data_IF_606187393724
#
_entry.id   IF_606187393724
#
_cell.length_a   1.000
_cell.length_b   1.000
_cell.length_c   1.000
_cell.angle_alpha   90.00
_cell.angle_beta   90.00
_cell.angle_gamma   90.00
#
_symmetry.space_group_name_H-M   'P 1'
#
loop_
_entity.id
_entity.type
_entity.pdbx_description
1 polymer ?
#
# COMPACT_ATOMS: atom_id res chain seq x y z
N UNK A 1 9.03 -15.35 7.43
CA UNK A 1 9.64 -16.14 6.26
C UNK A 1 8.06 -16.94 5.81
N UNK A 2 8.14 -17.45 5.11
CA UNK A 2 6.65 -17.54 4.05
C UNK A 2 6.52 -19.19 5.29
N UNK A 3 5.23 -18.99 5.65
CA UNK A 3 4.57 -19.82 6.83
C UNK A 3 4.60 -19.50 8.36
N UNK A 4 5.12 -18.63 8.50
CA UNK A 4 4.76 -18.30 9.71
C UNK A 4 3.51 -18.69 10.44
N UNK A 5 3.02 -18.50 11.80
CA UNK A 5 2.11 -18.32 11.92
C UNK A 5 2.05 -17.76 13.44
N UNK A 6 1.15 -16.75 13.61
CA UNK A 6 1.45 -15.84 14.55
C UNK A 6 0.04 -16.62 15.58
N UNK A 7 0.36 -16.57 17.08
CA UNK A 7 0.14 -17.22 17.90
C UNK A 7 -0.16 -16.28 18.77
N UNK A 8 0.32 -15.05 19.26
CA UNK A 8 -0.08 -14.28 20.38
C UNK A 8 0.34 -12.57 19.67
N UNK A 9 -0.96 -11.97 20.03
CA UNK A 9 -0.59 -10.40 20.26
C UNK A 9 -0.52 -9.93 21.70
N UNK A 10 0.09 -9.26 21.80
CA UNK A 10 0.32 -8.29 23.44
C UNK A 10 -0.13 -9.25 24.40
N UNK A 11 0.78 -10.68 24.22
CA UNK A 11 0.50 -11.63 25.23
C UNK A 11 -0.45 -12.55 25.46
N UNK A 12 -1.52 -12.25 24.47
CA UNK A 12 -2.71 -12.74 24.41
C UNK A 12 -2.89 -13.54 23.09
N UNK A 13 -3.14 -14.97 23.82
CA UNK A 13 -3.34 -15.80 22.79
C UNK A 13 -4.45 -15.54 21.75
N UNK A 14 -4.40 -15.45 20.18
CA UNK A 14 -5.26 -15.56 18.69
C UNK A 14 -5.28 -16.37 18.15
N UNK A 15 -4.67 -17.75 18.60
CA UNK A 15 -5.04 -19.06 17.95
C UNK A 15 -6.26 -19.70 17.79
N UNK A 16 -7.61 -19.23 18.64
CA UNK A 16 -8.82 -19.78 18.80
C UNK A 16 -9.55 -18.72 17.95
N UNK A 17 -9.05 -17.30 17.76
CA UNK A 17 -9.78 -16.84 17.15
C UNK A 17 -10.42 -16.77 15.45
N UNK A 18 -10.77 -16.83 15.20
CA UNK A 18 -11.40 -17.02 13.67
C UNK A 18 -11.53 -16.26 12.92
N UNK A 19 -11.95 -15.03 13.37
CA UNK A 19 -11.74 -13.72 13.02
C UNK A 19 -10.66 -12.77 12.74
N UNK A 20 -10.61 -12.77 11.23
CA UNK A 20 -8.92 -12.72 10.78
C UNK A 20 -8.82 -10.93 11.19
N UNK A 21 -10.16 -10.01 10.94
CA UNK A 21 -9.88 -8.72 10.93
C UNK A 21 -9.81 -8.35 12.05
N UNK A 22 -10.67 -9.20 13.11
CA UNK A 22 -10.52 -8.51 14.51
C UNK A 22 -8.83 -8.84 15.09
N UNK A 23 -8.23 -10.11 14.92
CA UNK A 23 -6.98 -10.27 14.95
C UNK A 23 -5.67 -9.30 14.34
N UNK A 24 -6.03 -8.60 12.93
CA UNK A 24 -5.76 -7.13 12.00
C UNK A 24 -5.88 -6.26 13.12
N UNK A 25 -6.92 -5.96 13.92
CA UNK A 25 -7.22 -5.10 14.67
C UNK A 25 -6.34 -5.05 15.88
N UNK A 26 -6.09 -5.85 16.73
CA UNK A 26 -4.90 -5.88 17.67
C UNK A 26 -4.04 -5.72 16.72
N UNK A 27 -3.26 -5.99 15.97
CA UNK A 27 -1.67 -5.79 15.76
C UNK A 27 -1.62 -4.26 15.08
N UNK A 28 -2.16 -3.64 14.58
CA UNK A 28 -3.23 -2.30 14.33
C UNK A 28 -2.73 -1.39 15.44
N UNK A 29 -2.78 0.20 15.49
CA UNK A 29 -2.47 0.64 16.77
C UNK A 29 -1.45 2.31 16.14
N UNK A 30 -1.67 2.86 17.42
CA UNK A 30 -1.25 4.15 16.91
C UNK A 30 0.22 4.61 16.28
N UNK A 31 0.72 4.93 15.46
CA UNK A 31 2.26 5.27 15.11
C UNK A 31 2.69 5.13 16.03
N UNK A 32 4.29 4.52 16.04
CA UNK A 32 5.53 4.59 16.65
C UNK A 32 5.15 3.95 18.09
N UNK A 33 4.13 3.53 18.06
CA UNK A 33 3.78 2.20 19.66
C UNK A 33 4.30 0.75 18.87
N UNK A 34 4.59 0.40 20.29
CA UNK A 34 4.57 -1.39 20.13
C UNK A 34 4.05 -2.28 20.29
N UNK A 35 3.95 -3.06 19.41
CA UNK A 35 3.48 -4.25 19.52
C UNK A 35 4.03 -5.64 19.34
N UNK A 36 4.38 -6.39 20.46
CA UNK A 36 4.86 -8.14 20.66
C UNK A 36 3.93 -8.95 19.91
N UNK A 37 4.50 -9.55 19.04
CA UNK A 37 3.69 -11.03 18.39
C UNK A 37 4.81 -12.11 18.55
N UNK A 38 4.27 -12.92 19.07
CA UNK A 38 5.01 -14.58 18.98
C UNK A 38 4.25 -15.14 17.61
N UNK A 39 5.20 -15.54 17.06
CA UNK A 39 4.89 -16.81 16.52
C UNK A 39 5.36 -17.94 16.29
N UNK A 40 4.69 -18.86 15.74
CA UNK A 40 5.11 -20.51 15.67
C UNK A 40 5.84 -20.31 14.22
N UNK A 41 6.83 -20.40 14.21
CA UNK A 41 7.66 -21.08 12.86
C UNK A 41 7.68 -22.42 12.49
N UNK A 42 7.10 -23.42 11.80
CA UNK A 42 6.61 -24.76 11.78
C UNK A 42 8.26 -25.12 11.16
N UNK A 43 9.04 -24.27 10.26
CA UNK A 43 10.07 -25.15 9.81
C UNK A 43 11.42 -25.00 10.70
N UNK A 44 11.10 -25.31 11.83
CA UNK A 44 12.37 -24.85 12.70
C UNK A 44 11.59 -24.97 14.15
N UNK A 45 10.31 -25.48 14.26
CA UNK A 45 9.79 -25.93 15.31
C UNK A 45 9.83 -24.90 16.63
N UNK A 46 9.70 -23.77 16.42
CA UNK A 46 9.89 -22.93 17.77
C UNK A 46 9.31 -21.82 17.62
N UNK A 47 9.29 -21.16 18.80
CA UNK A 47 8.08 -19.95 18.65
C UNK A 47 9.57 -18.47 19.05
N UNK A 48 8.95 -17.51 18.29
CA UNK A 48 10.11 -16.48 18.13
C UNK A 48 9.01 -15.10 18.72
N UNK A 49 9.18 -14.64 19.44
CA UNK A 49 8.78 -13.10 20.15
C UNK A 49 9.46 -12.14 19.18
N UNK A 50 8.64 -11.42 18.74
CA UNK A 50 9.27 -9.92 18.13
C UNK A 50 8.21 -8.63 18.50
N UNK A 51 9.09 -7.68 19.09
CA UNK A 51 8.87 -6.19 18.95
C UNK A 51 8.67 -5.19 18.56
N UNK A 52 7.79 -5.31 17.19
CA UNK A 52 6.68 -4.41 16.29
C UNK A 52 7.20 -3.23 16.88
N UNK A 53 7.53 -1.91 15.63
CA UNK A 53 7.11 -0.48 16.06
C UNK A 53 5.91 -0.67 14.77
N UNK A 54 5.09 -0.12 15.45
CA UNK A 54 3.64 -0.03 14.35
C UNK A 54 4.44 1.08 13.17
N UNK A 55 4.26 1.46 12.14
CA UNK A 55 4.67 2.53 11.14
C UNK A 55 3.10 2.61 10.10
N UNK A 56 3.25 4.14 9.73
CA UNK A 56 2.32 4.04 8.83
C UNK A 56 2.63 2.78 7.52
N UNK A 57 1.76 2.34 7.09
CA UNK A 57 1.95 1.26 6.12
C UNK A 57 1.55 2.42 4.86
N UNK A 58 2.27 2.76 4.24
CA UNK A 58 2.07 3.79 2.58
C UNK A 58 2.25 2.39 1.53
N UNK A 59 1.09 1.59 1.45
CA UNK A 59 0.83 1.33 0.26
C UNK A 59 1.03 2.07 -0.89
N UNK A 60 1.99 1.67 -2.01
CA UNK A 60 2.46 2.68 -3.22
C UNK A 60 1.12 1.46 -3.94
N UNK A 61 -0.01 2.47 -4.37
CA UNK A 61 -0.74 2.10 -4.97
C UNK A 61 -0.50 3.14 -6.59
N UNK A 62 0.57 3.63 -6.36
CA UNK A 62 1.39 4.10 -7.91
C UNK A 62 2.92 3.56 -8.26
N UNK A 63 2.93 3.15 -9.14
CA UNK A 63 4.32 3.00 -9.67
C UNK A 63 4.30 4.25 -11.06
N UNK A 64 5.75 5.09 -11.55
CA UNK A 64 5.66 5.14 -12.88
C UNK A 64 7.27 4.86 -13.03
N UNK A 65 7.56 5.14 -14.50
CA UNK A 65 8.59 4.81 -15.49
C UNK A 65 8.36 5.37 -16.53
N UNK A 66 9.74 5.64 -17.37
CA UNK A 66 10.09 6.07 -18.95
C UNK A 66 9.90 4.79 -19.25
N UNK A 67 9.23 4.31 -20.47
CA UNK A 67 9.27 2.99 -21.23
C UNK A 67 9.70 3.42 -22.61
N UNK A 68 9.66 2.38 -23.69
CA UNK A 68 10.08 2.68 -25.29
C UNK A 68 9.73 3.76 -25.80
N UNK A 69 9.96 4.15 -27.04
CA UNK A 69 9.56 5.45 -27.32
C UNK A 69 9.51 6.35 -26.51
N UNK A 70 10.06 7.11 -25.21
CA UNK A 70 10.01 8.01 -24.30
C UNK A 70 8.69 8.20 -24.22
N UNK A 71 7.76 7.64 -23.65
CA UNK A 71 6.25 7.49 -22.91
C UNK A 71 6.64 7.23 -21.57
N UNK A 72 6.35 8.67 -21.11
CA UNK A 72 5.45 8.10 -19.56
C UNK A 72 4.28 6.93 -19.15
N UNK A 73 4.75 6.41 -18.67
CA UNK A 73 3.88 5.01 -17.77
C UNK A 73 3.49 5.21 -16.31
N UNK A 74 2.44 5.37 -16.45
CA UNK A 74 1.75 5.71 -14.46
C UNK A 74 1.22 4.49 -14.59
N UNK A 75 1.09 3.57 -13.65
CA UNK A 75 0.26 2.67 -13.05
C UNK A 75 -0.42 2.68 -11.80
N UNK A 76 -1.67 3.09 -11.97
CA UNK A 76 -2.37 3.19 -10.77
C UNK A 76 -3.15 2.07 -10.26
N UNK A 77 -2.98 1.24 -9.09
CA UNK A 77 -3.68 0.06 -8.37
C UNK A 77 -5.14 0.07 -7.96
N UNK A 78 -5.23 1.42 -7.26
CA UNK A 78 -6.58 1.67 -6.52
C UNK A 78 -6.13 3.15 -6.29
N UNK A 79 -7.26 3.66 -5.98
CA UNK A 79 -6.78 5.50 -5.51
C UNK A 79 -7.64 5.86 -4.17
N UNK A 80 -6.70 5.51 -3.36
CA UNK A 80 -6.61 5.81 -1.78
C UNK A 80 -6.59 7.70 -1.76
N UNK A 81 -6.46 7.78 -0.41
CA UNK A 81 -7.13 9.36 -0.05
C UNK A 81 -5.96 10.37 -0.45
N UNK A 82 -4.58 9.93 -0.63
CA UNK A 82 -3.35 10.68 -1.23
C UNK A 82 -3.31 10.29 -2.77
N UNK A 83 -4.19 10.19 -3.42
CA UNK A 83 -3.70 9.40 -4.42
C UNK A 83 -3.25 10.54 -5.70
N UNK A 84 -4.26 11.49 -5.98
CA UNK A 84 -4.16 12.91 -6.54
C UNK A 84 -2.55 13.31 -6.45
N UNK A 85 -2.15 13.42 -5.12
CA UNK A 85 -1.15 14.03 -4.59
C UNK A 85 0.54 13.01 -5.66
N UNK A 86 0.07 12.09 -5.13
CA UNK A 86 0.82 11.24 -5.53
C UNK A 86 1.26 11.08 -7.39
N UNK A 87 -0.02 10.89 -8.01
CA UNK A 87 -0.19 10.89 -9.43
C UNK A 87 0.64 12.42 -9.71
N UNK A 88 0.53 13.44 -8.96
CA UNK A 88 0.68 14.78 -9.48
C UNK A 88 2.75 14.66 -9.46
N UNK A 89 3.37 13.81 -8.60
CA UNK A 89 4.56 13.98 -8.20
C UNK A 89 5.25 12.94 -9.38
N UNK A 90 4.77 11.69 -8.96
CA UNK A 90 4.98 11.10 -10.68
C UNK A 90 4.84 11.20 -11.68
N UNK A 91 4.20 12.12 -12.08
CA UNK A 91 3.71 13.15 -13.50
C UNK A 91 4.73 13.88 -13.45
N UNK A 92 5.07 15.02 -12.56
CA UNK A 92 5.89 16.08 -12.65
C UNK A 92 7.02 15.53 -13.21
N UNK A 93 7.27 14.16 -12.09
CA UNK A 93 9.01 13.27 -12.53
C UNK A 93 9.21 12.91 -13.89
N UNK A 94 7.73 12.49 -14.86
CA UNK A 94 8.13 11.82 -15.44
C UNK A 94 7.77 13.02 -16.76
N UNK A 95 7.40 14.42 -16.58
CA UNK A 95 7.31 15.52 -17.45
C UNK A 95 8.84 15.92 -17.38
N UNK A 96 9.70 16.26 -16.05
CA UNK A 96 11.18 16.55 -16.16
C UNK A 96 12.46 15.93 -17.01
N UNK A 97 11.49 14.82 -17.25
CA UNK A 97 11.94 13.67 -18.29
C UNK A 97 12.50 14.04 -19.99
N UNK A 98 11.25 14.95 -20.18
CA UNK A 98 10.79 15.47 -21.26
C UNK A 98 9.84 13.99 -21.64
N UNK A 99 8.90 13.45 -21.45
CA UNK A 99 8.34 12.33 -22.43
C UNK A 99 7.30 13.05 -23.68
N UNK A 100 7.26 11.59 -24.46
CA UNK A 100 6.80 12.60 -25.41
C UNK A 100 4.86 11.81 -25.15
N UNK A 101 4.34 11.34 -24.50
CA UNK A 101 3.66 10.98 -24.26
C UNK A 101 3.57 10.31 -23.11
N UNK A 102 1.88 10.00 -22.72
CA UNK A 102 1.45 9.60 -21.40
C UNK A 102 0.85 8.12 -20.89
N UNK A 103 0.82 7.29 -20.78
CA UNK A 103 0.08 6.11 -20.68
C UNK A 103 -0.17 5.76 -18.81
N UNK A 104 -1.55 6.08 -18.73
CA UNK A 104 -2.56 5.73 -17.24
C UNK A 104 -2.91 4.67 -17.36
N UNK A 105 -2.17 3.40 -16.80
CA UNK A 105 -2.83 1.70 -16.71
C UNK A 105 -3.24 1.70 -15.05
N UNK A 106 -4.74 1.20 -15.61
CA UNK A 106 -5.80 1.47 -14.67
C UNK A 106 -6.28 0.19 -14.37
N UNK A 107 -6.09 -0.96 -15.56
CA UNK A 107 -5.52 -2.44 -15.09
C UNK A 107 -5.36 -3.05 -13.86
N UNK A 108 -7.00 -3.83 -13.55
CA UNK A 108 -6.96 -4.80 -12.25
C UNK A 108 -7.00 -3.39 -11.16
N UNK A 109 -7.69 -2.29 -11.30
CA UNK A 109 -7.89 -1.00 -10.48
C UNK A 109 -9.59 -1.56 -10.66
N UNK A 110 -9.71 -1.52 -8.87
CA UNK A 110 -10.84 -1.96 -8.68
C UNK A 110 -12.00 -0.31 -8.20
N UNK A 111 -11.10 0.97 -8.64
CA UNK A 111 -11.65 2.32 -8.08
C UNK A 111 -11.03 2.99 -7.01
N UNK A 112 -11.95 3.26 -6.29
CA UNK A 112 -11.81 3.95 -5.04
C UNK A 112 -12.36 5.38 -4.35
N UNK A 113 -11.32 6.35 -4.01
CA UNK A 113 -11.90 7.97 -3.67
C UNK A 113 -12.34 8.52 -4.94
N UNK A 114 -13.76 8.54 -4.94
CA UNK A 114 -14.44 9.53 -5.95
C UNK A 114 -13.56 11.01 -6.32
N UNK A 115 -13.57 11.60 -5.18
CA UNK A 115 -12.66 12.80 -5.46
C UNK A 115 -11.61 12.98 -6.10
N UNK A 116 -10.43 11.92 -5.46
CA UNK A 116 -8.99 11.82 -5.85
C UNK A 116 -8.89 11.13 -7.21
N UNK A 117 -9.73 10.87 -8.16
CA UNK A 117 -10.48 10.27 -9.56
C UNK A 117 -11.01 11.82 -9.68
N UNK A 118 -11.69 12.63 -9.28
CA UNK A 118 -12.01 13.77 -9.98
C UNK A 118 -10.45 14.50 -10.11
N UNK A 119 -10.14 14.84 -9.40
CA UNK A 119 -8.71 15.44 -8.81
C UNK A 119 -7.63 15.21 -9.85
N UNK A 120 -7.40 13.93 -10.16
CA UNK A 120 -6.70 13.46 -11.24
C UNK A 120 -7.34 13.62 -12.48
N UNK A 121 -7.97 13.45 -12.89
CA UNK A 121 -8.94 14.05 -13.64
C UNK A 121 -9.09 15.66 -14.67
N UNK A 122 -8.85 16.51 -13.12
CA UNK A 122 -9.34 17.89 -13.36
C UNK A 122 -7.70 18.64 -14.02
N UNK A 123 -6.90 17.62 -13.78
CA UNK A 123 -5.43 17.89 -14.07
C UNK A 123 -5.00 17.75 -15.42
N UNK A 124 -5.89 16.49 -15.90
CA UNK A 124 -5.33 15.74 -17.41
C UNK A 124 -6.28 16.50 -18.47
N UNK A 125 -7.64 17.31 -18.12
CA UNK A 125 -8.74 17.46 -19.12
C UNK A 125 -8.75 19.00 -18.83
N UNK A 126 -9.09 19.74 -19.87
CA UNK A 126 -9.60 21.03 -19.87
C UNK A 126 -10.93 21.69 -19.40
N UNK A 127 -11.13 22.36 -18.59
CA UNK A 127 -12.68 22.33 -17.88
C UNK A 127 -13.76 22.09 -18.79
N UNK A 128 -14.85 21.44 -17.80
CA UNK A 128 -16.29 20.44 -18.61
C UNK A 128 -17.24 20.05 -17.65
#
# INVERSE_FOLDING_TARGET
MSGDKIVKVDDQDVTTISDQDYIISMIKGEENTKVKITVFRPSEGTYLDFDIIRKKIKIENITSEVIDGNIGYIKINMFDSEMAKYFGNHLNGLLDKNIKGLIIDLRDNPGGDYNEVCAIADRLLPEG
#
